data_IF_380677813528
#
_entry.id   IF_380677813528
#
_cell.length_a   1.000
_cell.length_b   1.000
_cell.length_c   1.000
_cell.angle_alpha   90.00
_cell.angle_beta   90.00
_cell.angle_gamma   90.00
#
_symmetry.space_group_name_H-M   'P 1'
#
loop_
_entity.id
_entity.type
_entity.pdbx_description
1 polymer ?
#
# COMPACT_ATOMS: atom_id res chain seq x y z
N UNK A 1 2.04 10.75 -10.24
CA UNK A 1 2.83 10.20 -8.49
C UNK A 1 2.62 8.42 -8.55
N UNK A 2 3.03 8.87 -6.53
CA UNK A 2 3.10 7.17 -6.44
C UNK A 2 1.75 6.67 -5.59
N UNK A 3 1.12 7.66 -5.47
CA UNK A 3 -0.37 7.23 -5.28
C UNK A 3 -1.76 8.01 -5.93
N UNK A 4 -2.75 7.53 -5.06
CA UNK A 4 -3.83 7.93 -6.09
C UNK A 4 -4.93 7.94 -5.25
N UNK A 5 -4.89 8.48 -3.99
CA UNK A 5 -6.07 8.33 -2.79
C UNK A 5 -5.62 8.08 -1.51
N UNK A 6 -6.67 8.02 -0.85
CA UNK A 6 -6.41 7.48 0.81
C UNK A 6 -5.21 6.81 1.20
N UNK A 7 -5.15 5.67 0.60
CA UNK A 7 -4.27 4.61 0.93
C UNK A 7 -2.48 5.26 0.51
N UNK A 8 -2.46 5.96 -0.57
CA UNK A 8 -1.30 6.23 -1.00
C UNK A 8 -0.84 7.57 -0.01
N UNK A 9 -1.52 8.51 0.45
CA UNK A 9 -1.42 9.85 0.98
C UNK A 9 -1.49 9.31 2.35
N UNK A 10 -1.76 8.24 2.95
CA UNK A 10 -1.59 8.22 4.28
C UNK A 10 0.07 7.43 4.82
N UNK A 11 0.12 6.53 3.70
CA UNK A 11 1.70 6.19 4.09
C UNK A 11 2.59 7.46 3.52
N UNK A 12 2.26 7.90 2.98
CA UNK A 12 3.17 9.20 2.72
C UNK A 12 3.05 10.39 3.95
N UNK A 13 2.25 10.37 5.05
CA UNK A 13 1.72 10.80 5.73
C UNK A 13 2.40 10.06 6.81
N UNK A 14 2.52 8.71 7.13
CA UNK A 14 3.19 8.12 8.06
C UNK A 14 4.79 7.91 7.91
N UNK A 15 5.37 8.03 6.90
CA UNK A 15 6.90 8.30 6.52
C UNK A 15 6.76 10.00 7.22
N UNK A 16 6.22 10.81 7.08
CA UNK A 16 6.76 11.66 7.65
C UNK A 16 6.62 11.95 9.23
N UNK A 17 5.77 10.96 9.83
CA UNK A 17 5.38 10.70 10.87
C UNK A 17 6.43 10.47 12.19
N UNK A 18 6.64 9.01 11.35
CA UNK A 18 7.63 8.10 11.82
C UNK A 18 9.32 9.12 11.68
N UNK A 19 9.11 9.83 10.63
CA UNK A 19 10.83 10.63 10.85
C UNK A 19 10.53 11.56 11.55
N UNK A 20 9.73 12.18 11.42
CA UNK A 20 9.38 13.18 12.95
C UNK A 20 9.53 13.18 14.26
N UNK A 21 8.89 11.97 14.43
CA UNK A 21 9.09 11.47 15.87
C UNK A 21 10.30 10.30 16.05
N UNK A 22 11.50 10.25 15.00
CA UNK A 22 12.48 9.77 15.10
C UNK A 22 12.37 8.26 15.37
N UNK A 23 11.73 7.53 14.65
CA UNK A 23 11.29 6.50 14.22
C UNK A 23 12.14 5.81 13.18
N UNK A 24 13.35 4.86 13.09
CA UNK A 24 13.61 4.18 11.98
C UNK A 24 12.49 3.39 11.48
N UNK A 25 12.88 3.90 10.26
CA UNK A 25 11.76 3.64 9.15
C UNK A 25 12.00 3.45 7.88
N UNK A 26 11.60 2.50 6.39
CA UNK A 26 11.75 2.55 5.23
C UNK A 26 10.20 1.88 4.56
N UNK A 27 9.89 2.88 3.81
CA UNK A 27 8.70 2.31 3.13
C UNK A 27 9.28 1.77 1.62
N UNK A 28 8.37 0.92 1.30
CA UNK A 28 8.73 0.23 -0.19
C UNK A 28 7.80 0.55 -1.10
N UNK A 29 7.78 1.12 -2.64
CA UNK A 29 6.96 1.11 -3.06
C UNK A 29 7.42 0.68 -5.09
N UNK A 30 6.69 0.43 -5.87
CA UNK A 30 7.16 0.96 -7.60
C UNK A 30 8.05 2.21 -7.71
N UNK A 31 8.64 2.12 -8.77
CA UNK A 31 9.20 3.55 -9.24
C UNK A 31 7.96 3.52 -10.85
N UNK A 32 7.10 4.10 -10.48
CA UNK A 32 5.96 4.30 -11.36
C UNK A 32 6.73 5.63 -12.11
N UNK A 33 6.56 5.15 -13.97
CA UNK A 33 7.02 6.20 -14.68
C UNK A 33 5.57 7.11 -15.16
N UNK A 34 4.48 6.32 -14.94
CA UNK A 34 3.71 7.59 -14.49
C UNK A 34 2.56 7.14 -13.91
N UNK A 35 1.60 8.09 -13.41
CA UNK A 35 1.03 7.66 -12.10
C UNK A 35 -0.35 7.76 -13.10
N UNK A 36 -1.60 7.71 -12.35
CA UNK A 36 -2.38 6.55 -12.78
C UNK A 36 -3.31 7.30 -14.28
N UNK A 37 -3.27 8.70 -14.21
CA UNK A 37 -3.84 9.53 -15.16
C UNK A 37 -3.52 10.72 -14.73
N UNK A 38 -3.37 11.98 -15.63
CA UNK A 38 -3.62 13.40 -15.82
C UNK A 38 -5.27 13.45 -16.01
N UNK A 39 -6.00 14.05 -15.40
CA UNK A 39 -7.25 14.47 -15.53
C UNK A 39 -7.68 15.81 -16.40
N UNK A 40 -7.99 15.76 -17.96
CA UNK A 40 -8.30 16.97 -18.55
C UNK A 40 -9.95 16.76 -19.08
N UNK A 41 -10.91 17.90 -18.93
CA UNK A 41 -12.17 17.68 -18.93
C UNK A 41 -12.16 18.42 -20.78
N UNK A 42 -12.47 17.94 -21.32
CA UNK A 42 -12.75 18.56 -23.37
C UNK A 42 -14.20 18.21 -23.23
N UNK A 43 -15.07 19.43 -23.73
CA UNK A 43 -16.23 19.24 -24.28
C UNK A 43 -16.95 18.95 -23.07
N UNK A 44 -16.92 18.98 -22.01
CA UNK A 44 -17.79 18.26 -20.88
C UNK A 44 -17.02 16.93 -20.68
N UNK A 45 -16.43 16.37 -21.34
CA UNK A 45 -15.77 14.82 -20.91
C UNK A 45 -14.44 14.57 -20.63
N UNK A 46 -14.40 13.71 -19.51
CA UNK A 46 -12.89 13.46 -19.23
C UNK A 46 -12.22 12.62 -19.87
N UNK A 47 -10.89 13.53 -20.17
CA UNK A 47 -9.91 12.88 -20.95
C UNK A 47 -8.59 12.67 -20.13
N UNK A 48 -8.54 11.20 -20.01
CA UNK A 48 -7.38 10.62 -19.37
C UNK A 48 -5.87 10.93 -20.23
N UNK A 49 -5.05 11.73 -19.75
CA UNK A 49 -3.64 11.98 -20.61
C UNK A 49 -2.68 11.23 -19.22
N UNK A 50 -1.50 10.98 -20.18
CA UNK A 50 0.14 10.25 -19.09
C UNK A 50 0.11 10.94 -18.30
N UNK A 51 0.03 10.60 -16.95
CA UNK A 51 0.72 11.87 -15.54
C UNK A 51 2.00 11.57 -15.15
N UNK A 52 3.27 11.89 -16.37
CA UNK A 52 4.46 11.80 -16.50
C UNK A 52 5.12 13.09 -15.07
N UNK A 53 5.08 12.01 -14.22
CA UNK A 53 5.28 13.06 -12.66
C UNK A 53 6.60 13.30 -12.34
N UNK A 54 7.68 13.35 -12.57
CA UNK A 54 9.00 13.73 -13.05
C UNK A 54 9.24 14.42 -14.18
N UNK A 55 8.73 15.64 -14.55
CA UNK A 55 9.20 16.26 -15.77
C UNK A 55 10.84 16.97 -15.93
N UNK A 56 11.61 16.81 -14.47
CA UNK A 56 13.18 17.22 -14.37
C UNK A 56 14.11 15.90 -14.56
N UNK A 57 13.39 14.81 -14.47
CA UNK A 57 13.72 13.90 -14.53
C UNK A 57 14.02 13.31 -12.85
N UNK A 58 15.57 12.04 -12.08
CA UNK A 58 15.41 11.43 -10.95
C UNK A 58 15.89 12.46 -9.69
N UNK A 59 15.36 13.86 -9.68
CA UNK A 59 16.25 14.91 -8.73
C UNK A 59 15.93 14.37 -7.75
N UNK A 60 14.90 13.53 -6.90
CA UNK A 60 14.59 13.40 -6.07
C UNK A 60 15.31 11.82 -5.27
N UNK A 61 15.34 11.01 -6.51
CA UNK A 61 15.64 9.45 -6.58
C UNK A 61 17.39 9.37 -6.86
N UNK A 62 17.44 8.34 -5.48
CA UNK A 62 19.07 8.12 -5.65
C UNK A 62 19.28 7.34 -5.86
N UNK A 63 19.56 6.12 -7.74
CA UNK A 63 19.61 5.19 -7.81
C UNK A 63 20.67 4.00 -6.98
N UNK A 64 20.46 3.14 -6.13
CA UNK A 64 21.12 2.18 -5.46
C UNK A 64 21.67 1.21 -6.72
N UNK A 65 22.04 0.83 -8.12
CA UNK A 65 22.30 -0.31 -9.25
C UNK A 65 23.05 -1.19 -7.98
N UNK A 66 24.03 -0.96 -7.11
CA UNK A 66 24.72 -2.31 -6.19
C UNK A 66 23.79 -3.11 -5.38
N UNK A 67 22.37 -2.79 -5.25
CA UNK A 67 20.97 -3.07 -4.55
C UNK A 67 20.67 -3.83 -5.12
N UNK A 68 20.30 -3.80 -6.51
CA UNK A 68 19.71 -4.75 -7.46
C UNK A 68 19.54 -6.44 -7.71
N UNK A 69 18.07 -6.62 -7.57
CA UNK A 69 17.70 -8.29 -7.42
C UNK A 69 16.85 -8.65 -8.69
N UNK A 70 16.96 -10.03 -8.66
CA UNK A 70 16.07 -10.54 -9.47
C UNK A 70 14.86 -11.00 -9.03
N UNK A 71 13.78 -10.89 -9.97
CA UNK A 71 12.44 -11.31 -9.57
C UNK A 71 11.89 -12.38 -10.48
N UNK A 72 11.78 -13.80 -10.35
CA UNK A 72 11.04 -14.64 -11.00
C UNK A 72 9.53 -14.72 -10.92
N UNK A 73 9.57 -14.96 -12.66
CA UNK A 73 7.98 -15.30 -12.54
C UNK A 73 8.41 -16.88 -13.82
N UNK A 74 6.92 -17.42 -14.19
CA UNK A 74 6.48 -18.60 -14.63
C UNK A 74 7.52 -19.56 -14.55
N UNK A 75 7.75 -20.14 -15.11
CA UNK A 75 8.73 -21.62 -15.52
C UNK A 75 7.94 -22.68 -14.34
N UNK A 76 8.97 -23.11 -14.22
CA UNK A 76 8.55 -24.75 -13.04
C UNK A 76 9.29 -24.59 -11.89
N UNK A 77 8.91 -25.60 -10.65
CA UNK A 77 9.64 -26.07 -9.88
C UNK A 77 9.99 -26.95 -10.31
N UNK A 78 11.42 -27.62 -10.15
CA UNK A 78 12.27 -28.61 -9.85
C UNK A 78 12.59 -29.20 -8.60
N UNK A 79 12.13 -30.26 -7.84
CA UNK A 79 12.53 -30.27 -6.54
C UNK A 79 12.88 -31.67 -5.90
N UNK A 80 14.14 -32.45 -5.18
CA UNK A 80 14.55 -33.26 -4.84
C UNK A 80 14.48 -33.09 -3.74
N UNK A 81 14.87 -34.28 -2.86
CA UNK A 81 15.41 -34.75 -1.56
C UNK A 81 16.85 -35.22 -1.09
N UNK A 82 17.43 -33.98 -0.21
CA UNK A 82 18.74 -35.12 0.13
C UNK A 82 18.34 -35.14 1.90
N UNK A 83 18.58 -36.60 2.01
CA UNK A 83 17.90 -36.94 3.73
C UNK A 83 16.78 -36.10 3.94
N UNK A 84 16.79 -35.30 4.65
CA UNK A 84 15.61 -33.93 5.15
C UNK A 84 16.04 -32.91 4.57
N UNK A 85 17.24 -32.66 3.89
CA UNK A 85 16.92 -31.38 3.20
C UNK A 85 15.88 -31.23 1.87
N UNK A 86 15.16 -30.65 1.46
CA UNK A 86 14.37 -30.19 0.57
C UNK A 86 15.06 -29.06 -0.71
N UNK A 87 15.55 -29.25 -1.63
CA UNK A 87 16.31 -28.65 -2.06
C UNK A 87 14.65 -28.18 -3.60
N UNK A 88 14.87 -27.02 -3.87
CA UNK A 88 14.00 -26.34 -4.80
C UNK A 88 14.73 -25.59 -6.01
N UNK A 89 14.96 -26.10 -6.91
CA UNK A 89 14.97 -25.09 -8.19
C UNK A 89 14.09 -24.27 -9.02
N UNK A 90 14.11 -23.21 -9.03
CA UNK A 90 12.98 -22.47 -10.37
C UNK A 90 13.40 -22.37 -12.11
N UNK A 91 12.87 -23.67 -12.66
CA UNK A 91 13.58 -23.19 -13.90
C UNK A 91 12.99 -22.95 -15.01
N UNK A 92 13.40 -22.12 -15.95
CA UNK A 92 12.76 -21.69 -17.21
C UNK A 92 11.73 -20.45 -16.66
N UNK A 93 12.59 -19.89 -15.44
CA UNK A 93 11.73 -18.60 -15.12
C UNK A 93 12.04 -17.26 -16.13
N UNK A 94 10.76 -16.21 -16.12
CA UNK A 94 11.15 -15.38 -16.74
C UNK A 94 11.95 -14.41 -15.79
N UNK A 95 12.55 -13.63 -15.63
CA UNK A 95 13.59 -13.27 -14.81
C UNK A 95 13.80 -11.51 -15.03
N UNK A 96 12.87 -10.39 -14.10
CA UNK A 96 13.04 -9.26 -13.69
C UNK A 96 14.24 -9.03 -13.07
N UNK A 97 14.67 -8.12 -13.50
CA UNK A 97 15.98 -7.06 -12.52
C UNK A 97 15.28 -6.08 -12.09
N UNK A 98 15.25 -6.08 -10.33
CA UNK A 98 15.04 -4.70 -9.82
C UNK A 98 15.58 -4.04 -9.24
N UNK A 99 15.61 -2.54 -9.71
CA UNK A 99 16.53 -1.59 -9.33
C UNK A 99 15.99 -0.92 -8.60
N UNK A 100 16.74 -0.68 -6.69
CA UNK A 100 16.08 0.47 -6.74
C UNK A 100 16.68 2.15 -6.36
N UNK A 101 15.72 2.59 -6.24
CA UNK A 101 15.84 4.30 -6.31
C UNK A 101 15.54 4.85 -4.72
N UNK A 102 16.11 5.57 -3.94
CA UNK A 102 16.12 5.73 -2.65
C UNK A 102 15.49 7.24 -2.75
N UNK A 103 14.03 7.74 -1.89
CA UNK A 103 13.87 8.93 -1.67
C UNK A 103 14.00 9.24 -0.33
N UNK A 104 14.87 10.19 -0.38
CA UNK A 104 14.67 10.56 1.78
C UNK A 104 13.89 11.19 2.32
N UNK A 105 12.67 10.92 3.39
CA UNK A 105 12.08 11.86 3.65
C UNK A 105 12.41 12.54 4.98
N UNK A 106 12.55 13.48 5.05
CA UNK A 106 12.74 14.41 6.25
C UNK A 106 11.31 14.77 7.07
N UNK A 107 11.39 14.48 8.44
CA UNK A 107 10.47 15.31 9.03
C UNK A 107 11.05 16.46 9.55
N UNK A 108 10.15 17.02 10.61
CA UNK A 108 10.57 18.46 11.50
C UNK A 108 11.52 18.36 12.70
N UNK A 109 11.63 16.49 12.88
CA UNK A 109 11.99 16.23 13.95
C UNK A 109 14.43 15.76 13.57
N UNK A 110 14.73 14.75 14.13
CA UNK A 110 15.98 14.46 14.02
C UNK A 110 16.08 13.32 12.97
N UNK A 111 14.71 12.91 12.32
CA UNK A 111 14.88 11.25 11.97
C UNK A 111 14.61 11.70 10.31
N UNK A 112 15.16 10.59 9.69
CA UNK A 112 15.18 10.58 8.26
C UNK A 112 14.58 9.49 8.08
N UNK A 113 13.47 9.04 7.49
CA UNK A 113 13.02 7.81 6.45
C UNK A 113 13.19 7.58 5.11
N UNK A 114 13.37 6.37 4.79
CA UNK A 114 13.85 6.16 3.84
C UNK A 114 12.76 5.47 2.61
N UNK A 115 12.09 6.24 1.56
CA UNK A 115 11.08 5.35 0.53
C UNK A 115 12.12 4.87 -0.20
N UNK A 116 11.83 3.54 -0.69
CA UNK A 116 12.81 2.58 -1.57
C UNK A 116 11.94 2.28 -2.59
N UNK A 117 12.02 2.80 -3.88
CA UNK A 117 11.41 2.73 -5.20
C UNK A 117 12.11 1.99 -5.73
N UNK A 118 10.89 0.88 -6.51
CA UNK A 118 11.63 -0.30 -7.52
C UNK A 118 11.29 -0.03 -8.83
N UNK A 119 12.21 0.10 -9.73
CA UNK A 119 12.19 0.47 -11.20
C UNK A 119 12.57 -1.24 -11.76
N UNK A 120 11.85 -1.81 -12.82
CA UNK A 120 11.65 -3.37 -13.28
C UNK A 120 12.41 -3.06 -14.79
N UNK A 121 12.97 -3.77 -14.95
CA UNK A 121 14.55 -3.84 -15.98
C UNK A 121 14.24 -5.29 -16.47
N UNK A 122 14.70 -5.75 -17.75
CA UNK A 122 14.86 -7.28 -18.04
C UNK A 122 16.91 -7.04 -17.91
N UNK A 123 16.87 -8.27 -17.35
CA UNK A 123 18.36 -8.36 -16.86
C UNK A 123 19.60 -7.94 -17.58
N UNK A 124 19.12 -9.10 -19.48
CA UNK A 124 20.04 -9.14 -20.46
C UNK A 124 19.02 -9.10 -21.52
N UNK A 125 19.39 -7.86 -22.47
CA UNK A 125 18.86 -8.15 -24.06
C UNK A 125 19.36 -9.27 -24.26
N UNK A 126 18.08 -10.40 -24.82
CA UNK A 126 18.63 -11.37 -25.97
C UNK A 126 19.75 -10.58 -26.97
N UNK A 127 20.49 -10.97 -27.18
CA UNK A 127 21.39 -10.47 -28.54
C UNK A 127 21.66 -11.55 -28.92
N UNK A 128 21.02 -12.72 -28.70
CA UNK A 128 21.09 -14.10 -30.11
C UNK A 128 19.49 -14.06 -30.09
N UNK A 129 18.80 -13.94 -30.03
CA UNK A 129 17.83 -13.41 -30.69
C UNK A 129 17.55 -12.24 -31.53
N UNK A 130 17.72 -11.61 -31.09
CA UNK A 130 18.12 -10.53 -32.05
C UNK A 130 19.06 -10.77 -33.22
N UNK A 131 20.28 -11.06 -32.69
CA UNK A 131 21.13 -11.58 -34.31
C UNK A 131 20.59 -12.72 -34.99
N UNK A 132 20.00 -13.42 -34.84
CA UNK A 132 18.52 -14.42 -35.19
C UNK A 132 17.61 -13.97 -36.21
N UNK A 133 17.61 -12.44 -36.19
CA UNK A 133 16.49 -12.04 -36.73
C UNK A 133 14.67 -11.98 -36.15
N UNK A 134 15.05 -12.55 -34.79
CA UNK A 134 14.04 -12.32 -33.83
C UNK A 134 13.69 -11.36 -33.08
N UNK A 135 13.96 -9.86 -34.00
CA UNK A 135 13.83 -8.62 -33.24
C UNK A 135 12.22 -8.63 -32.76
N UNK A 136 11.38 -9.00 -32.60
CA UNK A 136 10.11 -8.46 -32.44
C UNK A 136 10.46 -9.51 -31.07
N UNK A 137 10.25 -10.37 -31.04
CA UNK A 137 10.21 -11.08 -29.70
C UNK A 137 11.11 -10.84 -28.77
N UNK A 138 12.50 -10.51 -28.76
CA UNK A 138 13.14 -9.73 -27.92
C UNK A 138 13.01 -8.37 -27.32
N UNK A 139 12.37 -7.91 -28.43
CA UNK A 139 11.61 -6.75 -28.21
C UNK A 139 10.82 -6.56 -27.08
N UNK A 140 9.56 -7.90 -27.07
CA UNK A 140 8.34 -8.14 -26.35
C UNK A 140 8.96 -7.99 -25.07
N UNK A 141 10.23 -9.09 -24.72
CA UNK A 141 10.23 -9.66 -23.61
C UNK A 141 10.52 -8.52 -22.72
N UNK A 142 11.68 -7.47 -23.32
CA UNK A 142 12.09 -6.35 -23.01
C UNK A 142 11.30 -5.77 -22.36
N UNK A 143 10.27 -5.06 -22.85
CA UNK A 143 9.11 -4.29 -23.04
C UNK A 143 8.03 -4.91 -21.86
N UNK A 144 7.64 -6.31 -21.74
CA UNK A 144 7.36 -6.85 -20.69
C UNK A 144 8.08 -6.96 -19.27
N UNK A 145 8.69 -7.05 -19.33
CA UNK A 145 9.57 -6.59 -17.56
C UNK A 145 9.58 -5.24 -17.70
N UNK A 146 9.99 -3.84 -18.31
CA UNK A 146 9.90 -2.73 -18.01
C UNK A 146 8.10 -1.98 -17.89
N UNK A 147 6.86 -2.86 -18.25
CA UNK A 147 5.81 -2.88 -18.29
C UNK A 147 5.11 -2.59 -16.94
N UNK A 148 5.92 -3.21 -16.21
CA UNK A 148 6.05 -3.92 -14.65
C UNK A 148 5.73 -2.64 -13.57
N UNK A 149 6.74 -1.43 -13.92
CA UNK A 149 7.36 -0.40 -13.16
C UNK A 149 6.61 1.02 -14.30
N UNK A 150 5.48 0.85 -15.40
CA UNK A 150 5.24 1.37 -16.08
C UNK A 150 4.17 2.79 -15.60
N UNK A 151 3.25 1.80 -15.05
CA UNK A 151 1.95 2.70 -14.78
C UNK A 151 0.99 2.55 -13.20
N UNK A 152 0.47 3.10 -12.48
CA UNK A 152 0.10 2.82 -11.45
C UNK A 152 -1.15 2.44 -11.47
N UNK A 153 -1.92 1.05 -10.98
CA UNK A 153 -3.13 0.65 -10.82
C UNK A 153 -3.42 0.65 -12.75
N UNK A 154 -2.54 -0.10 -13.41
CA UNK A 154 -3.34 -0.68 -14.54
C UNK A 154 -4.96 -1.22 -14.22
N UNK A 155 -5.97 -1.22 -15.38
CA UNK A 155 -6.62 -1.76 -16.08
C UNK A 155 -6.91 -2.85 -15.61
N UNK A 156 -7.78 -3.40 -14.79
CA UNK A 156 -7.52 -4.87 -14.28
C UNK A 156 -8.82 -5.78 -15.10
N UNK A 157 -9.75 -5.32 -15.97
CA UNK A 157 -10.94 -6.05 -16.61
C UNK A 157 -10.67 -6.83 -17.81
N UNK A 158 -9.57 -7.12 -18.06
CA UNK A 158 -8.94 -8.14 -18.76
C UNK A 158 -7.98 -8.94 -18.23
N UNK A 159 -7.59 -10.34 -18.95
CA UNK A 159 -6.99 -10.96 -18.00
C UNK A 159 -5.31 -10.87 -18.31
N UNK A 160 -5.23 -10.09 -19.46
CA UNK A 160 -3.64 -9.49 -19.35
C UNK A 160 -3.23 -8.02 -18.12
N UNK A 161 -4.19 -7.67 -17.86
CA UNK A 161 -4.42 -6.30 -16.73
C UNK A 161 -4.26 -6.95 -15.94
N UNK A 162 -4.77 -8.38 -15.27
CA UNK A 162 -5.15 -9.30 -13.81
C UNK A 162 -3.51 -10.06 -13.95
N UNK A 163 -2.86 -10.54 -15.06
CA UNK A 163 -1.88 -10.66 -15.21
C UNK A 163 -0.30 -9.52 -14.92
N UNK A 164 -0.71 -8.40 -15.52
CA UNK A 164 0.07 -7.24 -15.38
C UNK A 164 -0.08 -6.64 -13.49
N UNK A 165 -0.99 -6.62 -12.76
CA UNK A 165 -1.05 -6.20 -11.61
C UNK A 165 -0.66 -7.76 -10.73
N UNK A 166 -1.26 -8.70 -10.47
CA UNK A 166 -0.22 -9.44 -9.75
C UNK A 166 1.10 -9.72 -10.14
N UNK A 167 1.54 -9.38 -11.11
CA UNK A 167 3.29 -9.31 -11.06
C UNK A 167 4.02 -8.00 -10.93
N UNK A 168 2.94 -7.05 -10.75
CA UNK A 168 3.35 -5.49 -9.87
C UNK A 168 3.30 -5.99 -8.73
N UNK A 169 2.30 -6.53 -8.00
CA UNK A 169 2.60 -7.24 -6.59
C UNK A 169 3.72 -7.60 -6.23
N UNK A 170 3.86 -9.23 -6.80
CA UNK A 170 5.13 -9.86 -6.47
C UNK A 170 6.32 -9.43 -6.66
N UNK A 171 6.10 -8.73 -7.53
CA UNK A 171 8.26 -7.64 -7.87
C UNK A 171 7.70 -6.59 -7.12
N UNK A 172 7.37 -6.19 -6.37
CA UNK A 172 7.30 -5.09 -5.21
C UNK A 172 7.41 -5.73 -4.14
N UNK A 173 6.70 -6.77 -3.60
CA UNK A 173 7.12 -7.73 -2.30
C UNK A 173 8.41 -8.47 -2.46
N UNK A 174 8.82 -9.15 -3.81
CA UNK A 174 10.34 -10.06 -4.11
C UNK A 174 11.11 -9.29 -3.72
N UNK A 175 11.00 -7.86 -4.31
CA UNK A 175 12.45 -6.99 -4.08
C UNK A 175 12.97 -6.66 -2.70
N UNK A 176 11.40 -6.06 -2.10
CA UNK A 176 11.75 -5.97 -0.87
C UNK A 176 11.97 -6.58 0.26
N UNK A 177 11.27 -7.87 0.50
CA UNK A 177 12.15 -8.83 1.33
C UNK A 177 13.00 -9.48 1.29
N UNK A 178 13.95 -9.90 -0.48
CA UNK A 178 15.02 -9.98 -0.48
C UNK A 178 16.29 -8.80 0.37
N UNK A 179 15.77 -7.34 0.05
CA UNK A 179 16.17 -6.39 0.58
C UNK A 179 16.63 -6.92 2.20
N UNK A 180 15.26 -6.59 2.67
CA UNK A 180 14.98 -6.75 3.89
C UNK A 180 15.38 -7.68 4.52
N UNK A 181 15.86 -9.11 3.94
CA UNK A 181 16.49 -10.49 4.86
C UNK A 181 18.02 -10.37 4.48
N UNK A 182 18.24 -9.43 2.96
CA UNK A 182 20.03 -9.11 3.05
C UNK A 182 20.26 -8.19 4.14
N UNK A 183 20.20 -6.90 4.54
CA UNK A 183 20.24 -6.33 5.16
C UNK A 183 20.31 -6.50 6.87
N UNK A 184 19.78 -7.38 7.25
CA UNK A 184 19.19 -8.18 8.06
C UNK A 184 20.22 -9.39 8.52
N UNK A 185 20.49 -9.95 7.76
CA UNK A 185 21.71 -10.81 7.66
C UNK A 185 23.00 -10.25 7.55
N UNK A 186 23.27 -9.46 6.83
CA UNK A 186 24.63 -8.16 6.76
C UNK A 186 24.84 -8.10 8.34
N UNK A 187 23.70 -7.79 9.08
CA UNK A 187 23.98 -6.84 10.20
C UNK A 187 23.95 -8.20 11.26
N UNK A 188 23.58 -9.16 11.38
CA UNK A 188 22.86 -9.84 12.54
C UNK A 188 23.64 -11.34 12.03
N UNK A 189 24.17 -11.69 10.70
CA UNK A 189 24.15 -12.84 10.43
C UNK A 189 23.04 -14.44 10.55
N UNK A 190 22.07 -14.16 11.12
CA UNK A 190 20.62 -14.88 11.66
C UNK A 190 19.53 -14.20 11.11
N UNK A 191 18.18 -15.01 11.15
CA UNK A 191 17.00 -14.61 10.84
C UNK A 191 16.41 -15.06 12.40
N UNK A 192 16.92 -15.88 13.03
CA UNK A 192 16.24 -16.42 14.51
C UNK A 192 15.82 -14.69 15.57
N UNK A 193 16.47 -13.53 15.36
CA UNK A 193 15.93 -12.51 16.41
C UNK A 193 15.42 -11.75 14.94
N UNK A 194 14.74 -11.78 13.63
CA UNK A 194 14.11 -11.00 13.20
C UNK A 194 13.44 -10.62 13.63
N UNK A 195 11.88 -11.41 13.92
CA UNK A 195 10.64 -10.60 14.93
C UNK A 195 11.36 -9.36 15.95
N UNK A 196 12.65 -9.51 16.29
CA UNK A 196 13.16 -9.16 17.91
C UNK A 196 13.26 -7.56 16.84
N UNK A 197 13.90 -7.32 15.44
CA UNK A 197 14.51 -6.72 15.17
C UNK A 197 13.82 -5.84 14.06
N UNK A 198 12.98 -6.36 13.61
CA UNK A 198 12.36 -6.00 12.45
C UNK A 198 10.62 -6.35 12.68
N UNK A 199 9.65 -5.10 12.21
CA UNK A 199 8.43 -4.84 11.79
C UNK A 199 7.74 -4.58 10.24
N UNK A 200 7.16 -5.98 9.86
CA UNK A 200 6.83 -5.45 8.14
C UNK A 200 5.64 -5.59 8.17
N UNK A 201 4.58 -4.22 7.47
CA UNK A 201 3.33 -3.58 7.65
C UNK A 201 3.20 -4.40 6.17
N UNK A 202 1.83 -4.73 6.38
CA UNK A 202 1.22 -5.16 4.76
C UNK A 202 0.43 -3.89 4.77
N UNK A 203 0.29 -3.13 3.90
CA UNK A 203 -0.38 -1.80 3.58
C UNK A 203 -1.71 -2.29 2.59
N UNK A 204 -2.80 -2.87 2.82
CA UNK A 204 -3.77 -3.57 2.35
C UNK A 204 -3.23 -4.85 1.80
N UNK A 205 -4.11 -5.40 1.07
CA UNK A 205 -3.64 -7.08 0.84
C UNK A 205 -2.96 -6.81 -0.42
N UNK A 206 -2.17 -5.69 -0.94
CA UNK A 206 -1.35 -5.81 -1.82
C UNK A 206 -0.05 -6.13 -2.35
N UNK A 207 -0.27 -6.40 -0.66
CA UNK A 207 1.75 -7.20 -0.27
C UNK A 207 1.73 -8.20 0.23
N UNK A 208 0.25 -9.02 0.58
CA UNK A 208 -0.17 -10.02 0.94
C UNK A 208 1.37 -11.20 0.49
N UNK A 209 1.79 -11.68 -0.59
CA UNK A 209 2.79 -12.13 -0.54
C UNK A 209 4.21 -11.81 -0.08
N UNK A 210 4.49 -10.80 0.73
CA UNK A 210 5.51 -10.79 1.57
C UNK A 210 5.38 -11.83 2.44
N UNK A 211 4.50 -12.73 2.97
CA UNK A 211 4.42 -13.76 3.61
C UNK A 211 4.74 -15.19 3.19
N UNK A 212 4.14 -15.53 1.91
CA UNK A 212 4.91 -16.65 1.25
C UNK A 212 6.31 -16.69 0.69
N UNK A 213 6.68 -15.43 0.18
CA UNK A 213 7.41 -15.21 0.27
C UNK A 213 8.90 -14.60 1.32
N UNK A 214 8.27 -14.38 2.16
CA UNK A 214 9.25 -14.90 3.55
C UNK A 214 9.31 -16.21 4.13
N UNK A 215 8.72 -17.00 4.25
CA UNK A 215 8.46 -18.60 3.66
C UNK A 215 9.30 -18.94 2.73
N UNK A 216 9.36 -18.78 1.67
CA UNK A 216 10.20 -18.92 0.37
C UNK A 216 11.82 -18.88 0.58
N UNK A 217 11.96 -17.44 1.18
CA UNK A 217 13.62 -17.11 1.10
C UNK A 217 14.09 -18.18 2.63
N UNK A 218 13.41 -18.06 3.62
CA UNK A 218 14.13 -18.96 4.62
C UNK A 218 13.81 -20.68 4.63
N UNK A 219 12.60 -21.05 3.89
CA UNK A 219 13.06 -22.65 3.14
C UNK A 219 13.99 -22.77 2.35
N UNK A 220 14.06 -22.40 1.32
CA UNK A 220 14.91 -22.30 -0.01
C UNK A 220 16.50 -21.80 0.12
N UNK A 221 16.48 -20.63 0.54
CA UNK A 221 17.83 -19.99 0.56
C UNK A 221 18.49 -20.33 1.87
N UNK A 222 17.56 -20.08 2.83
CA UNK A 222 18.41 -20.17 3.95
C UNK A 222 18.15 -21.50 5.29
N UNK A 223 17.69 -22.16 4.70
CA UNK A 223 17.65 -23.45 5.39
C UNK A 223 17.06 -24.07 6.34
N UNK A 224 16.07 -23.09 6.85
CA UNK A 224 14.52 -23.03 7.56
C UNK A 224 13.72 -24.23 7.80
N UNK A 225 13.52 -24.66 8.95
CA UNK A 225 12.62 -25.43 8.50
C UNK A 225 11.34 -24.77 8.55
N UNK A 226 10.07 -25.91 8.22
CA UNK A 226 8.44 -24.88 7.72
C UNK A 226 8.27 -24.38 9.51
N UNK A 227 7.93 -25.05 10.40
CA UNK A 227 7.08 -24.85 12.04
C UNK A 227 8.37 -23.13 12.30
N UNK A 228 9.68 -23.17 12.25
CA UNK A 228 10.69 -22.44 12.39
C UNK A 228 10.02 -20.74 11.35
N UNK A 229 10.30 -21.53 10.32
CA UNK A 229 9.83 -20.26 9.58
C UNK A 229 8.79 -19.64 9.91
N UNK A 230 7.96 -20.59 10.26
CA UNK A 230 6.05 -20.12 9.95
C UNK A 230 6.23 -19.10 11.48
N UNK A 231 6.92 -19.43 12.36
CA UNK A 231 6.80 -18.72 14.01
C UNK A 231 7.79 -17.44 13.14
N UNK A 232 8.73 -17.36 12.77
CA UNK A 232 9.42 -16.11 12.28
C UNK A 232 8.18 -15.59 11.46
N UNK A 233 8.22 -15.61 10.68
CA UNK A 233 6.98 -14.97 9.64
C UNK A 233 5.77 -14.03 10.35
N UNK A 234 5.37 -15.10 11.17
CA UNK A 234 4.23 -15.10 11.83
C UNK A 234 3.84 -13.52 13.22
N UNK A 235 5.15 -13.68 13.69
CA UNK A 235 5.85 -13.16 14.71
C UNK A 235 6.37 -11.31 14.10
N UNK A 236 6.62 -11.43 12.91
CA UNK A 236 7.23 -10.27 11.82
C UNK A 236 6.54 -9.63 11.56
N UNK A 237 5.22 -9.99 10.97
CA UNK A 237 4.02 -9.85 10.07
C UNK A 237 3.17 -9.07 10.82
N UNK A 238 2.49 -8.15 10.60
CA UNK A 238 1.24 -6.95 10.74
C UNK A 238 0.55 -6.85 9.44
N UNK A 239 -0.80 -6.71 9.58
CA UNK A 239 -1.91 -5.93 8.69
C UNK A 239 -2.93 -5.22 9.23
N UNK A 240 -3.01 -4.17 7.94
CA UNK A 240 -3.90 -2.98 7.93
C UNK A 240 -5.20 -3.43 6.92
N UNK A 241 -6.46 -3.15 7.11
CA UNK A 241 -7.21 -3.43 6.27
C UNK A 241 -7.61 -2.11 5.99
N UNK A 242 -8.35 -1.88 4.76
CA UNK A 242 -8.62 -0.46 4.27
C UNK A 242 -9.78 -0.28 4.11
N UNK A 243 -10.58 -1.53 4.12
CA UNK A 243 -12.48 -1.91 3.56
C UNK A 243 -13.20 -2.61 3.94
N UNK A 244 -14.32 -2.32 4.17
CA UNK A 244 -15.48 -3.48 4.31
C UNK A 244 -16.23 -4.30 3.40
N UNK A 245 -16.07 -3.98 2.45
CA UNK A 245 -17.15 -3.94 1.12
C UNK A 245 -16.38 -5.47 0.61
N UNK A 246 -17.06 -6.43 0.26
CA UNK A 246 -16.58 -8.21 -0.11
C UNK A 246 -15.69 -7.51 -1.15
N UNK A 247 -16.19 -7.08 -2.45
CA UNK A 247 -15.69 -7.06 -3.54
C UNK A 247 -14.55 -6.26 -3.76
N UNK A 248 -14.18 -5.62 -2.99
CA UNK A 248 -12.97 -4.94 -2.53
C UNK A 248 -12.12 -5.89 -1.80
N UNK A 249 -12.24 -6.95 -1.42
CA UNK A 249 -11.28 -7.85 -0.52
C UNK A 249 -11.03 -8.91 -1.95
N UNK A 250 -9.15 -8.62 -2.44
CA UNK A 250 -8.60 -8.71 -3.28
C UNK A 250 -8.53 -10.95 -3.39
N UNK A 251 -8.89 -10.96 -4.37
CA UNK A 251 -8.56 -12.36 -4.91
C UNK A 251 -8.15 -12.25 -6.33
N UNK A 252 -7.39 -13.65 -6.20
CA UNK A 252 -6.51 -14.72 -7.48
C UNK A 252 -7.52 -15.72 -8.09
N UNK A 253 -7.23 -15.78 -9.41
CA UNK A 253 -7.30 -16.98 -9.77
C UNK A 253 -6.25 -17.76 -9.23
N UNK A 254 -6.63 -18.66 -8.86
CA UNK A 254 -5.65 -19.88 -8.74
C UNK A 254 -4.89 -20.31 -9.87
N UNK A 255 -5.31 -20.53 -11.08
CA UNK A 255 -4.84 -20.74 -12.01
C UNK A 255 -3.49 -19.94 -12.76
N UNK A 256 -4.40 -18.37 -12.60
CA UNK A 256 -3.42 -17.19 -12.95
C UNK A 256 -1.96 -17.34 -11.77
N UNK A 257 -2.48 -17.64 -10.52
CA UNK A 257 -1.18 -17.73 -9.14
C UNK A 257 -0.53 -18.43 -9.41
N UNK A 258 -1.42 -19.86 -9.69
CA UNK A 258 -0.30 -20.92 -10.01
C UNK A 258 1.08 -20.99 -11.27
N UNK A 259 0.44 -20.34 -12.20
CA UNK A 259 1.33 -20.36 -13.23
C UNK A 259 2.17 -19.50 -13.35
N UNK A 260 1.70 -18.35 -12.46
CA UNK A 260 2.67 -16.93 -12.64
C UNK A 260 3.80 -17.71 -11.50
N UNK A 261 3.45 -17.75 -10.21
CA UNK A 261 4.26 -17.49 -9.28
C UNK A 261 4.24 -19.36 -8.81
N UNK A 262 4.70 -20.18 -9.40
CA UNK A 262 4.91 -21.47 -8.95
C UNK A 262 5.33 -22.08 -7.54
N UNK A 263 6.10 -21.24 -7.24
CA UNK A 263 6.67 -21.38 -5.80
C UNK A 263 5.88 -21.15 -4.80
N UNK A 264 5.71 -19.57 -4.91
CA UNK A 264 4.76 -18.91 -4.36
C UNK A 264 3.17 -19.67 -3.89
N UNK A 265 2.69 -20.58 -4.82
CA UNK A 265 1.65 -20.75 -4.70
C UNK A 265 1.77 -22.66 -4.33
N UNK A 266 3.18 -22.85 -4.82
CA UNK A 266 3.07 -24.28 -3.67
C UNK A 266 3.05 -24.07 -2.14
N UNK A 267 3.49 -22.84 -1.78
CA UNK A 267 3.68 -22.33 -0.60
C UNK A 267 2.52 -22.41 0.31
N UNK A 268 1.70 -21.11 -0.56
CA UNK A 268 0.88 -20.76 0.18
C UNK A 268 0.06 -21.24 0.51
N UNK A 269 0.10 -22.58 -0.38
CA UNK A 269 -1.19 -24.04 -0.91
C UNK A 269 -0.43 -24.84 0.33
N UNK A 270 0.62 -24.68 1.07
CA UNK A 270 1.15 -25.38 2.11
C UNK A 270 0.30 -24.64 3.62
N UNK A 271 0.27 -23.43 3.62
CA UNK A 271 -0.16 -22.58 4.42
C UNK A 271 -1.63 -23.10 4.53
N UNK A 272 -2.37 -22.67 3.54
CA UNK A 272 -3.55 -23.54 3.46
C UNK A 272 -3.75 -24.40 4.16
N UNK A 273 -3.23 -25.54 3.68
CA UNK A 273 -3.51 -26.58 3.86
C UNK A 273 -3.32 -26.76 5.80
N UNK A 274 -2.06 -26.53 6.42
CA UNK A 274 -2.01 -26.41 7.92
C UNK A 274 -3.17 -25.44 8.31
N UNK A 275 -3.36 -24.21 7.90
CA UNK A 275 -4.49 -23.13 8.25
C UNK A 275 -5.72 -24.15 8.61
N UNK A 276 -6.39 -24.75 7.31
CA UNK A 276 -7.04 -25.15 7.71
C UNK A 276 -7.35 -26.62 8.46
N UNK A 277 -6.09 -27.45 9.08
CA UNK A 277 -6.39 -28.44 9.83
C UNK A 277 -6.03 -27.83 11.33
N UNK A 278 -5.64 -26.25 11.58
CA UNK A 278 -5.69 -25.65 12.47
C UNK A 278 -6.91 -25.23 13.48
N UNK A 279 -7.81 -24.79 11.88
CA UNK A 279 -8.98 -24.10 12.28
C UNK A 279 -9.73 -25.68 12.50
N UNK A 280 -9.96 -26.53 11.76
CA UNK A 280 -10.37 -27.85 12.22
C UNK A 280 -10.72 -28.54 13.56
N UNK A 281 -9.15 -28.18 13.78
CA UNK A 281 -9.03 -29.09 15.58
C UNK A 281 -9.27 -27.97 16.73
N UNK A 282 -9.58 -26.86 16.39
CA UNK A 282 -9.82 -26.08 17.34
C UNK A 282 -11.54 -25.61 17.51
N UNK A 283 -12.27 -25.89 15.88
CA UNK A 283 -13.70 -25.41 16.21
C UNK A 283 -14.36 -27.08 15.24
N UNK A 284 -13.76 -27.56 15.19
CA UNK A 284 -14.64 -29.13 14.50
C UNK A 284 -15.56 -28.59 13.40
N UNK A 285 -15.72 -27.45 12.65
CA UNK A 285 -16.87 -26.73 12.08
C UNK A 285 -16.35 -26.87 10.80
N UNK A 286 -16.47 -27.41 9.65
CA UNK A 286 -16.46 -27.57 8.33
C UNK A 286 -16.83 -26.49 7.63
N UNK A 287 -17.79 -25.91 7.75
CA UNK A 287 -18.03 -24.45 7.20
C UNK A 287 -17.38 -23.35 7.65
N UNK A 288 -16.94 -23.75 8.91
CA UNK A 288 -16.00 -22.40 9.27
C UNK A 288 -14.60 -22.60 8.44
N UNK A 289 -14.05 -23.90 8.70
CA UNK A 289 -13.42 -24.32 7.71
C UNK A 289 -12.91 -23.51 6.02
N UNK A 290 -14.18 -23.90 5.73
CA UNK A 290 -13.98 -23.23 4.08
C UNK A 290 -14.38 -22.01 4.05
N UNK A 291 -14.94 -21.28 5.08
CA UNK A 291 -14.96 -19.64 4.87
C UNK A 291 -13.41 -18.98 5.13
N UNK A 292 -12.56 -19.69 5.81
CA UNK A 292 -11.54 -18.95 6.61
C UNK A 292 -10.27 -19.69 5.36
N UNK A 293 -10.62 -20.16 4.73
CA UNK A 293 -9.80 -21.04 3.91
C UNK A 293 -8.65 -19.94 2.61
N UNK A 294 -7.31 -20.05 2.64
CA UNK A 294 -7.17 -19.28 1.68
C UNK A 294 -7.16 -19.62 0.28
N UNK A 295 -7.03 -20.95 0.18
CA UNK A 295 -7.30 -20.75 -1.52
C UNK A 295 -8.58 -22.36 -1.07
N UNK A 296 -9.73 -21.64 -2.08
CA UNK A 296 -10.49 -22.36 -2.11
C UNK A 296 -11.43 -22.06 -3.16
N UNK A 297 -12.59 -23.43 -4.08
CA UNK A 297 -12.93 -22.79 -5.31
C UNK A 297 -12.40 -21.95 -6.62
N UNK A 298 -11.45 -22.34 -6.40
CA UNK A 298 -10.36 -22.12 -7.79
C UNK A 298 -9.95 -20.25 -7.54
N UNK A 299 -9.78 -19.90 -6.10
CA UNK A 299 -9.46 -18.53 -6.28
C UNK A 299 -8.26 -18.87 -4.70
N UNK A 300 -7.45 -17.76 -5.10
CA UNK A 300 -6.82 -17.41 -3.88
C UNK A 300 -7.40 -15.96 -2.73
N UNK A 301 -7.65 -16.28 -1.45
CA UNK A 301 -8.12 -15.16 -1.02
C UNK A 301 -7.11 -14.59 0.10
N UNK A 302 -6.79 -13.21 -0.45
CA UNK A 302 -5.77 -12.86 0.00
C UNK A 302 -5.83 -12.00 1.47
N UNK A 303 -6.73 -11.68 1.58
CA UNK A 303 -7.17 -11.05 3.35
C UNK A 303 -6.92 -12.34 4.10
N UNK A 304 -7.80 -13.50 3.85
CA UNK A 304 -7.60 -14.92 4.77
C UNK A 304 -5.91 -14.90 4.85
N UNK A 305 -5.06 -14.89 3.91
CA UNK A 305 -3.60 -15.16 3.72
C UNK A 305 -3.09 -13.98 4.93
N UNK A 306 -3.70 -12.76 4.88
CA UNK A 306 -2.93 -11.76 5.46
C UNK A 306 -3.20 -12.11 7.06
N UNK A 307 -4.51 -12.47 7.31
CA UNK A 307 -5.39 -12.32 8.94
C UNK A 307 -4.15 -13.56 9.32
N UNK A 308 -3.86 -14.73 8.67
CA UNK A 308 -3.55 -15.86 8.76
C UNK A 308 -2.05 -15.91 9.22
N UNK A 309 -1.19 -14.85 8.69
CA UNK A 309 -0.32 -15.15 8.33
C UNK A 309 0.43 -13.52 9.37
N UNK A 310 -0.53 -12.73 10.24
CA UNK A 310 0.00 -11.86 10.57
C UNK A 310 -0.51 -12.10 12.22
N UNK A 311 0.52 -11.65 13.02
CA UNK A 311 0.48 -11.13 14.42
C UNK A 311 -0.66 -10.06 15.41
N UNK A 312 -0.87 -8.80 14.22
CA UNK A 312 -1.40 -8.04 14.64
C UNK A 312 -2.55 -7.84 13.42
N UNK A 313 -3.79 -7.44 13.13
CA UNK A 313 -4.82 -6.60 12.21
C UNK A 313 -5.39 -5.49 12.80
N UNK A 314 -5.37 -4.37 12.13
CA UNK A 314 -5.66 -3.34 12.52
C UNK A 314 -6.87 -2.63 11.03
N UNK A 315 -7.97 -2.25 11.64
CA UNK A 315 -8.69 -1.01 11.27
C UNK A 315 -8.36 0.11 11.31
N UNK A 316 -8.71 0.80 10.45
CA UNK A 316 -8.22 2.56 10.33
C UNK A 316 -9.34 3.48 10.94
N UNK A 317 -10.43 2.95 11.86
CA UNK A 317 -11.07 4.13 12.41
C UNK A 317 -11.98 3.01 13.33
N UNK A 318 -12.39 3.50 15.10
CA UNK A 318 -12.75 2.44 15.70
C UNK A 318 -14.25 1.97 14.69
N UNK A 319 -14.82 2.47 14.36
CA UNK A 319 -16.17 1.94 13.68
C UNK A 319 -15.77 1.03 12.78
N UNK A 320 -14.93 1.23 12.00
CA UNK A 320 -14.10 0.40 10.99
C UNK A 320 -13.55 -1.06 11.87
N UNK A 321 -12.65 -0.75 12.85
CA UNK A 321 -12.23 -1.67 13.68
C UNK A 321 -13.54 -2.84 13.64
N UNK A 322 -14.87 -2.39 14.50
CA UNK A 322 -15.78 -3.40 15.15
C UNK A 322 -16.11 -3.83 14.02
N UNK A 323 -16.87 -3.03 13.03
CA UNK A 323 -17.09 -4.08 11.44
C UNK A 323 -16.52 -5.05 11.22
N UNK A 324 -15.11 -4.84 11.21
CA UNK A 324 -13.89 -6.13 10.78
C UNK A 324 -14.24 -7.68 11.56
N UNK A 325 -14.09 -7.28 13.17
CA UNK A 325 -14.70 -7.86 14.08
C UNK A 325 -15.74 -8.26 14.03
N UNK A 326 -16.97 -7.67 13.48
CA UNK A 326 -18.45 -8.53 13.95
C UNK A 326 -19.06 -8.61 12.55
N UNK A 327 -18.35 -8.71 11.22
CA UNK A 327 -18.74 -9.49 9.74
C UNK A 327 -17.07 -9.42 9.41
N UNK A 328 -16.52 -8.87 8.53
CA UNK A 328 -15.50 -9.19 7.74
C UNK A 328 -14.63 -10.59 7.85
N UNK A 329 -14.35 -10.30 9.43
CA UNK A 329 -13.15 -11.53 10.12
C UNK A 329 -13.98 -11.76 11.44
N UNK A 330 -15.05 -12.14 11.26
CA UNK A 330 -15.94 -12.39 12.54
C UNK A 330 -15.61 -14.18 13.16
N UNK A 331 -14.87 -14.91 11.72
CA UNK A 331 -14.74 -15.95 12.30
C UNK A 331 -13.26 -16.08 12.26
N UNK A 332 -12.25 -15.35 12.17
CA UNK A 332 -11.04 -14.54 12.95
C UNK A 332 -10.76 -14.71 14.08
N UNK A 333 -11.61 -13.69 14.26
CA UNK A 333 -11.74 -12.73 15.68
C UNK A 333 -11.91 -13.87 16.58
N UNK A 334 -12.86 -14.25 16.13
CA UNK A 334 -14.02 -15.80 17.16
C UNK A 334 -12.90 -16.78 18.06
N UNK A 335 -11.82 -16.84 16.59
CA UNK A 335 -10.69 -17.97 17.09
C UNK A 335 -9.54 -17.13 17.94
N UNK A 336 -9.42 -16.02 17.67
CA UNK A 336 -7.79 -15.27 17.76
C UNK A 336 -8.06 -13.94 17.94
N UNK A 337 -8.56 -13.42 18.70
CA UNK A 337 -9.09 -12.50 19.18
C UNK A 337 -7.96 -11.24 19.61
N UNK A 338 -7.30 -11.42 20.47
CA UNK A 338 -6.34 -10.70 20.42
C UNK A 338 -5.32 -10.44 19.34
N UNK A 339 -5.56 -10.26 17.90
CA UNK A 339 -4.93 -10.35 17.04
C UNK A 339 -5.64 -8.85 16.50
N UNK A 340 -6.84 -8.64 16.74
CA UNK A 340 -7.11 -7.41 16.28
C UNK A 340 -7.65 -6.18 17.51
N UNK A 341 -7.01 -5.26 16.78
CA UNK A 341 -6.94 -4.39 17.08
C UNK A 341 -7.55 -2.71 16.42
N UNK A 342 -7.58 -1.22 17.01
CA UNK A 342 -7.57 -0.02 16.15
C UNK A 342 -6.39 0.41 15.72
N UNK A 343 -5.99 0.98 14.76
CA UNK A 343 -5.42 2.00 14.66
C UNK A 343 -5.87 3.29 13.53
N UNK A 344 -6.49 4.49 14.13
CA UNK A 344 -7.45 5.18 13.32
C UNK A 344 -6.44 5.76 12.45
N UNK A 345 -6.58 6.11 11.19
CA UNK A 345 -6.00 7.12 10.64
C UNK A 345 -5.72 8.55 10.99
N UNK A 346 -4.86 9.15 10.47
CA UNK A 346 -3.86 9.92 10.87
C UNK A 346 -3.48 10.79 9.41
N UNK A 347 -3.35 12.63 10.11
CA UNK A 347 -2.61 13.17 8.85
C UNK A 347 -1.28 13.50 9.57
N UNK A 348 -0.82 13.78 8.22
CA UNK A 348 0.92 14.96 8.59
C UNK A 348 0.20 16.71 8.44
N UNK A 349 -0.10 16.69 9.93
CA UNK A 349 -0.72 18.24 10.32
C UNK A 349 0.14 19.15 9.86
N UNK A 350 1.52 19.42 9.83
CA UNK A 350 2.22 19.86 9.29
C UNK A 350 2.03 20.56 7.67
N UNK A 351 1.59 19.86 6.61
CA UNK A 351 1.14 20.01 5.91
C UNK A 351 -0.10 20.10 5.67
N UNK A 352 -1.11 19.84 6.12
CA UNK A 352 -2.20 20.08 6.37
C UNK A 352 -2.72 21.06 6.89
N UNK A 353 -2.49 21.64 7.84
CA UNK A 353 -2.60 22.57 8.68
C UNK A 353 -1.48 23.64 8.22
N UNK A 354 -0.25 23.35 8.73
CA UNK A 354 0.43 24.47 8.99
C UNK A 354 0.66 25.28 7.40
N UNK A 355 0.89 24.58 6.35
CA UNK A 355 1.38 24.94 4.90
C UNK A 355 0.36 24.93 4.24
N UNK A 356 -1.10 24.66 4.11
CA UNK A 356 -2.38 24.85 3.88
C UNK A 356 -3.10 26.14 4.17
N UNK A 357 -2.58 26.46 5.24
CA UNK A 357 -3.22 27.97 6.54
C UNK A 357 -2.40 28.57 7.11
N UNK A 358 -1.63 29.37 6.38
CA UNK A 358 -0.49 29.82 7.42
C UNK A 358 -1.21 30.92 8.60
N UNK A 359 -2.30 32.12 8.75
CA UNK A 359 -3.03 32.27 9.01
C UNK A 359 -3.59 31.87 10.81
N UNK A 360 -3.80 30.88 9.96
CA UNK A 360 -4.36 30.13 11.00
C UNK A 360 -3.15 29.33 11.82
N UNK A 361 -2.05 29.18 11.61
CA UNK A 361 -1.07 28.42 12.13
C UNK A 361 -0.73 29.46 12.95
N UNK A 362 -0.23 30.74 12.44
CA UNK A 362 0.12 32.07 12.87
C UNK A 362 -0.96 31.99 14.50
N UNK A 363 -2.17 32.16 14.59
CA UNK A 363 -3.04 32.17 15.89
C UNK A 363 -2.97 30.97 16.24
N UNK A 364 -2.50 29.95 15.76
CA UNK A 364 -2.68 28.95 17.05
C UNK A 364 -1.50 28.62 17.75
N UNK A 365 -0.32 29.51 17.26
CA UNK A 365 0.97 29.59 17.65
C UNK A 365 0.58 30.57 18.96
N UNK A 366 0.34 31.60 18.56
CA UNK A 366 -0.46 33.27 19.41
C UNK A 366 -0.80 31.85 20.82
N UNK A 367 -2.04 31.60 20.46
CA UNK A 367 -2.75 31.23 21.71
C UNK A 367 -2.01 29.77 22.00
N UNK A 368 -1.10 28.89 22.28
CA UNK A 368 -0.80 27.49 22.67
C UNK A 368 0.82 27.22 22.07
N UNK A 369 1.39 28.01 21.73
CA UNK A 369 2.65 28.21 21.13
C UNK A 369 3.14 27.24 20.28
N UNK A 370 4.24 27.39 19.89
CA UNK A 370 4.71 26.22 18.40
C UNK A 370 4.73 24.67 18.76
N UNK A 371 4.71 24.28 19.83
CA UNK A 371 5.43 22.72 20.11
C UNK A 371 4.43 21.81 19.47
N UNK A 372 2.76 22.66 19.05
CA UNK A 372 1.79 21.42 18.39
C UNK A 372 2.61 21.48 16.42
N UNK A 373 3.66 21.90 16.23
CA UNK A 373 4.03 21.54 15.10
C UNK A 373 4.80 20.04 14.80
N UNK A 374 5.73 19.83 15.87
CA UNK A 374 5.88 18.40 15.95
C UNK A 374 5.21 17.41 17.32
N UNK A 375 3.86 18.31 18.07
CA UNK A 375 3.36 16.89 18.81
C UNK A 375 1.94 17.91 19.39
N UNK A 376 1.44 16.85 18.21
CA UNK A 376 0.14 17.27 17.33
C UNK A 376 -0.95 17.50 18.59
N UNK A 377 -0.75 16.44 19.84
CA UNK A 377 -1.51 16.43 21.43
C UNK A 377 -1.24 17.51 21.74
N UNK A 378 -0.58 18.80 21.41
CA UNK A 378 -0.67 19.91 21.80
C UNK A 378 -1.67 20.78 21.60
N UNK A 379 -2.24 21.00 19.86
CA UNK A 379 -3.81 21.26 19.76
C UNK A 379 -4.82 20.87 20.98
N UNK A 380 -5.10 20.05 21.63
CA UNK A 380 -5.80 19.67 22.41
C UNK A 380 -5.76 21.23 23.42
N UNK A 381 -4.93 21.71 23.96
CA UNK A 381 -4.59 23.01 24.39
C UNK A 381 -5.98 24.28 24.47
N UNK A 382 -6.47 23.95 22.58
CA UNK A 382 -7.27 24.99 22.42
C UNK A 382 -8.82 24.49 22.88
N UNK A 383 -8.70 23.40 23.31
CA UNK A 383 -10.27 23.40 24.20
C UNK A 383 -10.36 24.29 25.01
N UNK A 384 -9.30 24.84 25.91
CA UNK A 384 -10.02 25.95 27.01
C UNK A 384 -9.98 27.36 26.28
N UNK A 385 -10.68 27.57 25.37
CA UNK A 385 -10.64 28.96 24.13
C UNK A 385 -12.10 28.89 23.65
N UNK A 386 -12.80 26.88 24.26
CA UNK A 386 -14.50 27.04 23.36
C UNK A 386 -15.51 27.65 23.26
N UNK A 387 -15.58 28.61 24.31
CA UNK A 387 -16.29 29.77 24.70
C UNK A 387 -15.63 31.08 24.62
N UNK A 388 -14.52 31.23 24.14
CA UNK A 388 -14.40 32.31 23.87
C UNK A 388 -14.38 33.40 22.47
N UNK A 389 -15.31 34.23 22.64
CA UNK A 389 -16.03 34.71 21.61
C UNK A 389 -15.20 35.82 21.04
N UNK A 390 -13.98 36.35 21.28
CA UNK A 390 -12.79 37.19 20.92
C UNK A 390 -12.11 36.35 19.92
N UNK A 391 -11.71 34.66 20.35
CA UNK A 391 -11.01 33.80 20.09
C UNK A 391 -11.94 32.84 18.56
N UNK A 392 -13.40 32.70 18.76
CA UNK A 392 -13.90 32.47 17.91
C UNK A 392 -14.17 33.15 16.57
N UNK A 393 -14.40 34.33 16.94
CA UNK A 393 -14.78 35.71 15.99
C UNK A 393 -13.50 35.38 15.14
N UNK A 394 -11.86 35.39 15.86
CA UNK A 394 -10.73 35.67 14.81
C UNK A 394 -11.09 34.53 13.99
N UNK A 395 -11.31 33.26 14.32
CA UNK A 395 -11.13 31.72 13.46
C UNK A 395 -12.36 32.00 12.48
N UNK A 396 -13.39 32.92 12.69
CA UNK A 396 -14.71 33.04 11.54
C UNK A 396 -13.95 34.11 10.67
N UNK A 397 -13.62 35.21 10.83
CA UNK A 397 -12.37 35.90 10.09
C UNK A 397 -11.46 35.37 9.17
N UNK A 398 -10.55 34.60 9.56
CA UNK A 398 -9.56 33.79 9.00
C UNK A 398 -10.11 32.60 7.73
N UNK A 399 -11.25 32.22 8.52
CA UNK A 399 -11.59 31.37 7.73
C UNK A 399 -12.39 32.22 6.22
N UNK A 400 -13.33 33.31 6.78
CA UNK A 400 -13.83 34.14 5.45
C UNK A 400 -12.65 34.22 4.52
N UNK A 401 -11.14 34.76 5.15
CA UNK A 401 -10.59 35.61 3.79
C UNK A 401 -10.14 34.26 3.28
N UNK A 402 -9.69 33.05 3.55
CA UNK A 402 -9.62 32.10 3.09
C UNK A 402 -10.70 32.07 1.50
N UNK A 403 -12.35 31.71 2.39
CA UNK A 403 -12.97 31.80 1.00
C UNK A 403 -13.29 32.72 0.37
N UNK A 404 -12.25 34.25 0.62
CA UNK A 404 -12.36 35.44 -0.33
C UNK A 404 -11.45 34.97 -1.37
N UNK A 405 -10.16 34.66 -0.61
CA UNK A 405 -9.28 34.01 -1.70
C UNK A 405 -9.48 33.28 -2.66
N UNK A 406 -10.26 32.11 -2.13
CA UNK A 406 -10.73 30.67 -2.81
C UNK A 406 -11.58 31.64 -4.21
N UNK A 407 -12.92 31.82 -4.11
CA UNK A 407 -13.83 32.81 -4.59
C UNK A 407 -13.05 33.61 -5.54
N UNK A 408 -11.68 34.46 -5.80
CA UNK A 408 -10.98 35.07 -6.60
C UNK A 408 -10.23 34.56 -7.59
N UNK A 409 -10.13 33.15 -6.94
CA UNK A 409 -9.25 31.63 -7.87
C UNK A 409 -10.31 31.31 -8.74
N UNK A 410 -11.15 31.50 -8.00
CA UNK A 410 -12.21 30.31 -9.20
C UNK A 410 -13.43 31.31 -9.95
N UNK A 411 -13.22 32.60 -9.75
CA UNK A 411 -13.32 33.39 -10.91
C UNK A 411 -12.52 33.76 -11.74
N UNK A 412 -11.23 33.84 -11.51
CA UNK A 412 -9.64 33.98 -12.29
C UNK A 412 -9.41 32.64 -13.59
N UNK A 413 -10.03 31.22 -13.16
CA UNK A 413 -9.72 30.05 -13.84
C UNK A 413 -10.81 29.83 -14.26
N UNK A 414 -12.12 29.61 -13.45
CA UNK A 414 -13.83 29.16 -14.24
C UNK A 414 -14.29 30.80 -14.74
N UNK A 415 -14.42 31.34 -14.50
CA UNK A 415 -15.00 32.57 -15.05
C UNK A 415 -16.68 32.79 -14.07
N UNK A 416 -16.60 32.17 -13.10
CA UNK A 416 -17.66 31.97 -11.93
C UNK A 416 -17.30 33.13 -10.85
N UNK A 417 -18.81 33.08 -10.80
CA UNK A 417 -18.69 34.33 -9.35
C UNK A 417 -19.15 33.01 -8.01
N UNK A 418 -18.37 33.67 -7.08
CA UNK A 418 -18.94 32.45 -5.71
C UNK A 418 -19.29 33.78 -4.50
N UNK A 419 -20.02 33.70 -3.68
CA UNK A 419 -20.14 34.65 -2.86
C UNK A 419 -19.41 34.18 -1.16
N UNK A 420 -18.16 34.66 -0.98
CA UNK A 420 -17.48 34.34 0.05
C UNK A 420 -18.56 34.35 1.32
N UNK A 421 -19.61 34.36 1.89
CA UNK A 421 -20.57 34.77 2.97
C UNK A 421 -21.22 33.60 2.89
N UNK A 422 -21.92 32.51 1.41
CA UNK A 422 -22.27 31.36 1.78
C UNK A 422 -21.34 30.21 2.31
N UNK A 423 -22.24 29.34 2.53
CA UNK A 423 -22.18 27.97 3.01
C UNK A 423 -21.33 27.32 1.66
N UNK A 424 -19.60 26.98 2.20
CA UNK A 424 -19.20 26.12 0.88
C UNK A 424 -19.37 24.87 1.17
N UNK A 425 -20.19 24.14 0.17
CA UNK A 425 -20.19 22.66 0.51
C UNK A 425 -19.27 22.20 -0.64
N UNK A 426 -18.33 20.79 -0.24
CA UNK A 426 -17.26 20.55 -1.35
C UNK A 426 -17.22 19.08 -1.46
N UNK A 427 -18.08 18.34 -2.20
CA UNK A 427 -17.57 16.97 -2.28
C UNK A 427 -16.45 17.09 -3.59
N UNK A 428 -15.24 16.43 -3.02
CA UNK A 428 -14.39 16.04 -3.73
C UNK A 428 -13.73 14.84 -3.95
N UNK A 429 -14.37 14.00 -4.82
CA UNK A 429 -14.17 12.25 -4.76
C UNK A 429 -13.84 11.41 -5.83
N UNK A 430 -13.15 10.52 -5.87
CA UNK A 430 -13.61 9.84 -7.26
C UNK A 430 -14.83 9.44 -7.13
N UNK A 431 -15.51 9.13 -8.42
CA UNK A 431 -16.57 8.61 -8.79
C UNK A 431 -16.54 6.83 -8.15
N UNK A 432 -17.78 6.56 -7.27
CA UNK A 432 -17.93 5.41 -6.73
C UNK A 432 -18.98 5.31 -6.36
N UNK A 433 -20.01 4.40 -6.41
CA UNK A 433 -21.23 4.38 -5.58
C UNK A 433 -21.35 4.21 -4.05
N UNK A 434 -20.43 3.89 -3.45
CA UNK A 434 -20.29 4.11 -2.02
C UNK A 434 -19.82 5.38 -1.49
N UNK A 435 -19.62 6.41 -2.58
CA UNK A 435 -19.65 7.87 -2.40
C UNK A 435 -20.46 8.64 -2.18
N UNK A 436 -21.54 7.71 -2.71
CA UNK A 436 -23.24 8.41 -2.77
C UNK A 436 -23.31 9.92 -3.60
N UNK A 437 -22.31 10.29 -4.44
CA UNK A 437 -22.52 11.44 -5.14
C UNK A 437 -23.80 11.87 -5.91
N UNK A 438 -24.73 10.82 -6.22
CA UNK A 438 -25.63 10.76 -6.71
C UNK A 438 -26.77 11.36 -5.75
N UNK A 439 -27.06 10.75 -4.90
CA UNK A 439 -27.28 11.63 -3.40
C UNK A 439 -27.21 12.41 -2.91
N UNK A 440 -25.85 13.27 -3.07
CA UNK A 440 -25.36 14.37 -3.53
C UNK A 440 -25.93 15.89 -4.34
N UNK A 441 -26.11 14.96 -5.48
CA UNK A 441 -26.97 15.73 -6.27
C UNK A 441 -28.24 15.79 -6.37
N UNK A 442 -28.84 14.95 -5.67
CA UNK A 442 -30.03 14.91 -5.46
C UNK A 442 -30.96 15.62 -4.60
N UNK A 443 -29.59 16.13 -3.49
CA UNK A 443 -29.92 17.20 -2.59
C UNK A 443 -29.55 18.77 -2.77
N UNK A 444 -28.61 18.88 -3.68
CA UNK A 444 -28.31 20.23 -4.63
C UNK A 444 -29.90 20.63 -4.86
N UNK A 445 -30.38 19.83 -6.14
CA UNK A 445 -31.58 19.81 -6.56
C UNK A 445 -32.54 20.34 -5.88
N UNK A 446 -32.51 19.27 -4.69
CA UNK A 446 -34.02 19.91 -3.42
C UNK A 446 -33.70 20.95 -2.98
N UNK A 447 -32.50 21.17 -2.13
CA UNK A 447 -32.17 22.61 -1.99
C UNK A 447 -32.69 23.96 -3.01
N UNK A 448 -32.51 23.78 -4.65
CA UNK A 448 -31.98 24.72 -5.08
C UNK A 448 -33.99 24.97 -5.47
N UNK A 449 -34.79 23.95 -5.23
CA UNK A 449 -36.30 24.39 -5.31
C UNK A 449 -36.90 24.46 -4.23
N UNK A 450 -36.24 24.74 -3.14
CA UNK A 450 -36.92 25.38 -2.18
C UNK A 450 -36.69 26.70 -2.17
#
# INVERSE_FOLDING_TARGET
GLGNGGLGRLAACYLDGLATNGFQSMGYSIRYEAGIFKQKLVDGWQTELPDFWLPGGDVWLVPREERACEVKFEGRIEDSWDGDYHHVNHVDANVVTAIPYDMYVSGKGKGVSRLRLWASKKPDFDMTLFNQGSYVKAMEQSAMAEAISKVLYPADNSPEGKSLRLRQQYFLVSASIQDIIQRHLTKYGTLDNLPDKIAIHINDTHPTMAIPELMRIMLDECGYGWDEAWSLVTRTVAYTNHTVMKEALECWSEELYSRLLPRIYQITKEIDNRFRAYVWSATHDADKVERMAIVSNGIVRMANLCVAGSHSVNGVSALHSEILKDTVFNDFYTLTPDKFCNVTNGIAFRRWICQADPKLTEYITELIGDKFITQSNELEKLRKFKDDKKVLNKLIEIKHENKVRFAKMVKKRNGIGIDPDSIFDVQVKRLHEYKRQQLNVLNIIAEYQM
#
